data_IF_720656435511
#
_entry.id   IF_720656435511
#
_cell.length_a   1.000
_cell.length_b   1.000
_cell.length_c   1.000
_cell.angle_alpha   90.00
_cell.angle_beta   90.00
_cell.angle_gamma   90.00
#
_symmetry.space_group_name_H-M   'P 1'
#
loop_
_entity.id
_entity.type
_entity.pdbx_description
1 polymer ?
#
# COMPACT_ATOMS: atom_id res chain seq x y z
N UNK A 1 23.38 -8.23 16.62
CA UNK A 1 23.86 -8.25 15.28
C UNK A 1 22.68 -7.86 14.61
N UNK A 2 22.64 -6.59 13.84
CA UNK A 2 21.91 -5.89 12.79
C UNK A 2 21.22 -6.94 11.36
N UNK A 3 20.23 -6.94 10.88
CA UNK A 3 19.47 -7.38 9.70
C UNK A 3 19.08 -6.79 8.50
N UNK A 4 18.86 -6.49 7.62
CA UNK A 4 18.64 -5.66 6.58
C UNK A 4 17.88 -6.91 5.88
N UNK A 5 16.60 -6.35 5.04
CA UNK A 5 15.92 -7.08 4.29
C UNK A 5 15.20 -6.04 2.70
N UNK A 6 15.36 -5.80 1.74
CA UNK A 6 14.83 -4.79 0.92
C UNK A 6 15.60 -4.35 -0.17
N UNK A 7 15.03 -3.32 -0.56
CA UNK A 7 15.70 -2.36 -1.93
C UNK A 7 17.23 -2.30 -1.30
N UNK A 8 18.33 -2.77 -2.26
CA UNK A 8 19.98 -2.39 -2.08
C UNK A 8 20.04 -0.79 -1.92
N UNK A 9 19.85 -0.35 -2.31
CA UNK A 9 19.95 1.31 -2.46
C UNK A 9 19.56 1.92 -0.78
N UNK A 10 18.54 1.38 -0.11
CA UNK A 10 18.26 1.60 1.30
C UNK A 10 18.97 0.99 2.43
N UNK A 11 19.72 -0.57 1.63
CA UNK A 11 20.67 -0.54 3.00
C UNK A 11 21.39 0.22 3.80
N UNK A 12 22.13 1.07 3.67
CA UNK A 12 23.09 1.50 4.14
C UNK A 12 22.74 2.44 5.17
N UNK A 13 21.70 3.17 4.61
CA UNK A 13 20.59 4.27 5.64
C UNK A 13 19.83 3.37 6.81
N UNK A 14 19.09 2.20 6.39
CA UNK A 14 18.53 1.80 6.92
C UNK A 14 19.66 0.80 8.43
N UNK A 15 20.63 0.58 8.36
CA UNK A 15 21.63 0.09 9.08
C UNK A 15 22.31 1.30 9.58
N UNK A 16 22.34 2.54 9.40
CA UNK A 16 22.94 3.28 9.93
C UNK A 16 21.75 4.21 10.75
N UNK A 17 20.79 4.30 10.49
CA UNK A 17 19.45 4.95 11.47
C UNK A 17 19.09 3.81 12.37
N UNK A 18 19.38 2.13 12.29
CA UNK A 18 19.41 1.27 13.30
C UNK A 18 20.07 1.29 14.60
N UNK A 19 21.42 1.18 13.94
CA UNK A 19 22.54 1.73 14.85
C UNK A 19 22.30 2.93 15.70
N UNK A 20 21.24 4.28 15.04
CA UNK A 20 21.79 5.75 15.83
C UNK A 20 20.87 5.46 16.95
N UNK A 21 19.67 4.34 16.68
CA UNK A 21 18.19 4.83 17.20
C UNK A 21 18.47 3.31 18.18
N UNK A 22 18.95 2.43 18.29
CA UNK A 22 18.78 1.12 19.00
C UNK A 22 18.54 1.62 20.74
N UNK A 23 19.61 2.13 21.23
CA UNK A 23 19.72 2.10 22.25
C UNK A 23 18.29 3.14 23.04
N UNK A 24 17.76 3.77 22.52
CA UNK A 24 16.72 5.05 22.25
C UNK A 24 15.74 4.41 21.89
N UNK A 25 15.35 3.31 21.18
CA UNK A 25 14.54 2.30 20.85
C UNK A 25 14.54 1.50 22.21
N UNK A 26 15.34 1.00 22.68
CA UNK A 26 15.34 -0.12 23.55
C UNK A 26 14.71 0.67 24.99
N UNK A 27 14.58 2.22 25.52
CA UNK A 27 13.63 2.20 26.29
C UNK A 27 12.36 2.17 26.29
N UNK A 28 11.83 2.08 24.97
CA UNK A 28 10.45 2.00 24.71
C UNK A 28 10.16 0.86 25.22
N UNK A 29 10.85 0.31 25.75
CA UNK A 29 10.15 -1.40 26.11
C UNK A 29 9.58 -1.22 27.32
N UNK A 30 10.07 0.22 28.17
CA UNK A 30 9.40 0.52 29.35
C UNK A 30 7.83 0.92 29.26
N UNK A 31 7.27 1.98 27.94
CA UNK A 31 6.00 1.84 28.05
C UNK A 31 5.07 0.31 27.63
N UNK A 32 5.80 -0.80 27.20
CA UNK A 32 4.75 -2.45 27.67
C UNK A 32 4.60 -2.23 28.96
N UNK A 33 6.18 -2.46 29.62
CA UNK A 33 5.82 -3.11 31.09
C UNK A 33 4.94 -2.25 31.82
N UNK A 34 4.90 -0.95 32.06
CA UNK A 34 4.29 -0.01 32.75
C UNK A 34 2.48 -0.55 32.42
N UNK A 35 2.15 -1.03 31.42
CA UNK A 35 0.70 -1.54 30.68
C UNK A 35 0.84 -3.00 30.53
N UNK A 36 1.68 -4.02 31.79
CA UNK A 36 1.57 -5.16 31.06
C UNK A 36 0.30 -6.00 31.53
N UNK A 37 -0.01 -5.58 32.74
CA UNK A 37 -1.82 -5.77 33.70
C UNK A 37 -2.68 -5.77 32.68
N UNK A 38 -2.62 -4.39 31.52
CA UNK A 38 -3.55 -4.16 30.73
C UNK A 38 -3.33 -5.23 29.66
N UNK A 39 -2.28 -6.04 29.50
CA UNK A 39 -2.04 -6.73 28.26
C UNK A 39 -2.14 -7.66 28.25
N UNK A 40 -2.14 -8.98 27.16
CA UNK A 40 -3.02 -10.39 27.46
C UNK A 40 -1.42 -11.17 27.19
N UNK A 41 -1.24 -11.78 28.21
CA UNK A 41 0.15 -12.89 28.53
C UNK A 41 0.80 -13.78 27.23
N UNK A 42 -1.02 -13.70 26.22
CA UNK A 42 -0.78 -15.26 25.59
C UNK A 42 0.00 -14.35 24.09
N UNK A 43 -0.63 -13.37 23.95
CA UNK A 43 0.15 -12.91 22.44
C UNK A 43 1.65 -11.86 22.94
N UNK A 44 2.09 -11.76 21.78
CA UNK A 44 3.92 -10.90 22.17
C UNK A 44 3.00 -9.30 22.00
N UNK A 45 3.45 -8.05 22.27
CA UNK A 45 3.22 -6.36 22.13
C UNK A 45 4.44 -6.07 21.50
N UNK A 46 3.89 -5.37 20.62
CA UNK A 46 4.60 -3.91 20.56
C UNK A 46 3.85 -2.44 20.75
N UNK A 47 5.66 -1.86 21.22
CA UNK A 47 5.11 -0.37 21.06
C UNK A 47 5.71 0.10 19.75
N UNK A 48 4.85 0.76 19.19
CA UNK A 48 5.07 1.04 17.76
C UNK A 48 4.26 2.21 17.75
N UNK A 49 5.93 2.95 16.79
CA UNK A 49 5.84 4.52 16.42
C UNK A 49 5.31 4.39 14.64
N UNK A 50 4.85 5.19 14.30
CA UNK A 50 4.40 5.02 12.86
C UNK A 50 3.99 6.57 12.62
N UNK A 51 4.89 6.31 11.32
CA UNK A 51 5.25 7.88 10.97
C UNK A 51 4.72 7.74 9.10
N UNK A 52 4.01 8.41 8.79
CA UNK A 52 3.43 8.88 7.45
C UNK A 52 2.95 9.88 6.51
N UNK A 53 3.00 9.98 5.61
CA UNK A 53 2.12 11.49 4.82
C UNK A 53 0.96 11.54 5.68
N UNK A 54 0.65 13.37 5.64
CA UNK A 54 -0.06 13.30 5.96
C UNK A 54 -1.47 13.33 5.09
N UNK A 55 -1.28 13.25 4.04
CA UNK A 55 -1.99 12.93 2.44
C UNK A 55 -1.55 11.43 1.96
N UNK A 56 -1.20 10.47 2.74
CA UNK A 56 -0.85 9.16 2.16
C UNK A 56 0.08 9.22 0.91
N UNK A 57 0.69 10.44 0.63
CA UNK A 57 1.59 10.07 -0.74
C UNK A 57 2.77 9.41 -1.41
N UNK A 58 3.22 8.57 0.35
CA UNK A 58 4.74 8.01 0.34
C UNK A 58 4.31 6.91 1.44
N UNK A 59 5.40 6.05 0.87
CA UNK A 59 5.16 4.41 1.81
C UNK A 59 5.48 4.82 3.81
N UNK A 60 4.69 4.36 4.13
CA UNK A 60 4.65 4.08 5.96
C UNK A 60 5.79 3.95 6.42
N UNK A 61 6.64 4.80 7.80
CA UNK A 61 7.56 4.26 8.40
C UNK A 61 7.20 3.63 9.55
N UNK A 62 7.38 2.29 10.66
CA UNK A 62 7.32 2.16 11.16
C UNK A 62 8.05 1.50 12.18
N UNK A 63 8.39 1.64 13.40
CA UNK A 63 9.53 1.26 14.53
C UNK A 63 8.48 0.51 15.43
N UNK A 64 9.12 -1.01 15.46
CA UNK A 64 8.59 -1.81 16.83
C UNK A 64 9.53 -2.17 17.92
N UNK A 65 8.88 -2.09 18.78
CA UNK A 65 9.87 -2.52 20.00
C UNK A 65 8.68 -3.43 21.06
N UNK A 66 9.55 -4.73 21.57
CA UNK A 66 8.89 -5.41 22.18
C UNK A 66 9.30 -5.37 23.83
N UNK A 67 8.48 -6.34 24.47
CA UNK A 67 9.13 -6.04 25.82
C UNK A 67 10.33 -6.29 26.10
N UNK A 68 11.58 -7.14 25.54
CA UNK A 68 12.63 -6.89 25.76
C UNK A 68 13.42 -5.87 25.50
N UNK A 69 12.44 -4.85 24.93
CA UNK A 69 13.69 -4.06 24.33
C UNK A 69 14.37 -4.07 22.63
N UNK A 70 13.61 -5.66 22.75
CA UNK A 70 14.14 -5.51 20.52
C UNK A 70 13.79 -5.19 20.10
N UNK A 71 14.43 -4.49 18.90
CA UNK A 71 13.73 -3.62 18.17
C UNK A 71 13.64 -3.54 16.33
N UNK A 72 12.99 -3.18 15.54
CA UNK A 72 13.35 -3.36 14.09
C UNK A 72 11.90 -2.62 13.65
N UNK A 73 12.26 -1.87 12.26
CA UNK A 73 11.76 -0.53 11.36
C UNK A 73 11.82 -1.44 10.50
N UNK A 74 10.57 -0.83 9.84
CA UNK A 74 10.60 -0.81 7.98
C UNK A 74 9.42 0.27 7.63
N UNK A 75 9.56 0.20 6.46
CA UNK A 75 8.96 0.93 5.43
C UNK A 75 7.57 -0.07 4.91
N UNK A 76 6.24 0.60 4.76
CA UNK A 76 5.14 -0.21 4.18
C UNK A 76 4.42 0.42 3.28
N UNK A 77 3.59 0.00 2.54
CA UNK A 77 3.00 0.12 1.73
C UNK A 77 0.96 0.60 2.15
N UNK A 78 0.86 0.12 3.85
CA UNK A 78 0.05 0.81 4.39
C UNK A 78 0.29 1.32 5.53
N UNK A 79 -0.54 1.65 6.56
CA UNK A 79 -0.33 1.65 8.34
C UNK A 79 -0.43 0.43 8.61
N UNK A 80 0.44 0.11 10.13
CA UNK A 80 0.00 -0.82 10.31
C UNK A 80 -1.67 -0.72 11.27
N UNK A 81 -2.24 -0.12 11.23
CA UNK A 81 -3.29 0.52 11.75
C UNK A 81 -4.63 0.34 10.71
N UNK A 82 -4.14 -0.07 9.38
CA UNK A 82 -4.96 -0.42 7.80
C UNK A 82 -5.06 -1.50 7.93
N UNK A 83 -4.52 -2.64 9.10
CA UNK A 83 -4.56 -4.00 9.50
C UNK A 83 -4.93 -4.68 10.68
N UNK A 84 -4.37 -3.66 11.26
CA UNK A 84 -4.12 -4.23 12.81
C UNK A 84 -4.88 -2.96 14.12
N UNK A 85 -5.96 -3.66 14.72
CA UNK A 85 -6.43 -2.71 15.64
C UNK A 85 -5.28 -2.12 17.02
N UNK A 86 -5.44 -0.82 17.25
CA UNK A 86 -4.49 -0.53 18.59
C UNK A 86 -5.03 -0.69 19.79
N UNK A 87 -4.35 -1.37 20.47
CA UNK A 87 -4.95 -1.89 22.24
C UNK A 87 -5.13 -0.76 22.40
N UNK A 88 -3.53 0.25 23.00
CA UNK A 88 -3.56 1.49 23.38
C UNK A 88 -3.13 2.40 22.20
N UNK A 89 -3.39 3.68 22.66
CA UNK A 89 -2.67 4.91 22.05
C UNK A 89 -1.82 5.85 22.66
N UNK A 90 -0.91 6.55 22.94
CA UNK A 90 0.08 7.49 23.59
C UNK A 90 0.32 8.21 22.97
N UNK A 91 0.94 9.66 23.59
CA UNK A 91 1.71 10.71 23.03
C UNK A 91 2.74 11.00 23.72
N UNK A 92 3.87 9.99 24.07
CA UNK A 92 5.35 10.56 24.31
C UNK A 92 5.93 11.16 23.15
N UNK A 93 6.96 11.55 24.01
CA UNK A 93 7.45 12.74 22.79
C UNK A 93 9.30 11.90 22.11
N UNK A 94 9.36 10.95 23.15
CA UNK A 94 11.06 10.99 22.93
C UNK A 94 11.90 10.06 21.41
N UNK A 95 11.24 9.29 20.76
CA UNK A 95 11.40 8.83 19.61
C UNK A 95 10.47 10.13 18.38
N UNK A 96 9.56 11.22 18.74
CA UNK A 96 8.80 11.61 17.62
C UNK A 96 9.92 12.11 16.80
N UNK A 97 10.51 13.56 17.08
CA UNK A 97 11.32 14.14 16.48
C UNK A 97 12.31 13.43 15.18
N UNK A 98 12.90 12.40 15.99
CA UNK A 98 14.22 11.48 15.44
C UNK A 98 13.32 10.71 14.28
N UNK A 99 12.13 10.00 14.86
CA UNK A 99 11.53 9.23 13.60
C UNK A 99 11.19 10.13 12.15
N UNK A 100 10.48 11.42 12.40
CA UNK A 100 10.75 12.34 11.09
C UNK A 100 11.33 12.90 10.75
N UNK A 101 12.45 13.12 10.97
CA UNK A 101 13.90 13.68 11.08
C UNK A 101 14.28 12.09 9.54
N UNK A 102 14.40 11.15 10.18
CA UNK A 102 14.47 9.14 9.11
C UNK A 102 13.47 9.65 8.14
N UNK A 103 12.09 9.74 8.21
CA UNK A 103 11.16 10.01 7.57
C UNK A 103 11.15 10.93 6.41
N UNK A 104 11.56 12.04 6.90
CA UNK A 104 12.14 13.14 5.63
C UNK A 104 13.08 12.86 4.82
N UNK A 105 14.20 12.27 5.25
CA UNK A 105 15.54 11.63 4.69
C UNK A 105 14.90 11.02 3.84
N UNK A 106 14.23 9.41 4.25
CA UNK A 106 13.55 8.82 3.28
C UNK A 106 13.00 9.06 2.04
N UNK A 107 11.93 10.32 2.18
CA UNK A 107 10.90 11.00 1.39
C UNK A 107 10.68 12.12 1.52
N UNK A 108 11.75 12.96 0.90
CA UNK A 108 12.13 14.55 1.01
C UNK A 108 10.72 15.23 0.23
N UNK A 109 9.91 14.80 -0.58
CA UNK A 109 9.03 15.44 -1.39
C UNK A 109 7.67 14.86 -0.26
N UNK A 110 7.90 14.52 0.52
CA UNK A 110 6.46 15.15 2.24
C UNK A 110 6.55 16.43 2.27
N UNK A 111 5.04 16.78 2.50
CA UNK A 111 5.11 17.75 2.54
C UNK A 111 4.75 18.14 4.19
N UNK A 112 3.87 17.16 4.48
CA UNK A 112 3.64 17.35 6.10
C UNK A 112 3.27 15.64 6.84
N UNK A 113 4.13 15.55 7.47
CA UNK A 113 4.12 14.11 8.33
C UNK A 113 2.69 13.74 9.65
N UNK A 114 2.28 12.97 9.69
CA UNK A 114 1.73 12.82 11.26
C UNK A 114 2.41 11.33 12.10
N UNK A 115 2.64 11.68 12.96
CA UNK A 115 2.76 10.50 13.91
C UNK A 115 1.96 9.46 14.42
N UNK A 116 1.81 8.54 14.84
CA UNK A 116 0.81 7.83 15.99
C UNK A 116 1.94 6.96 16.66
N UNK A 117 1.45 6.82 17.95
CA UNK A 117 2.05 6.06 18.57
C UNK A 117 0.99 5.06 19.39
N UNK A 118 1.11 3.55 19.13
CA UNK A 118 0.38 2.50 19.47
C UNK A 118 1.07 1.40 20.13
N UNK A 119 0.27 0.62 20.90
CA UNK A 119 0.25 -0.61 20.81
C UNK A 119 -0.19 -2.19 20.56
N UNK A 120 0.83 -2.64 19.35
CA UNK A 120 -0.43 -3.67 18.24
C UNK A 120 0.36 -4.85 19.15
N UNK A 121 -0.90 -5.79 18.98
CA UNK A 121 -0.62 -7.39 19.29
C UNK A 121 -0.26 -8.10 18.13
N UNK A 122 0.89 -8.94 18.65
CA UNK A 122 1.32 -9.62 17.32
C UNK A 122 -0.13 -10.96 16.96
N UNK A 123 -0.40 -11.27 15.97
CA UNK A 123 0.57 -11.21 14.62
C UNK A 123 0.61 -9.80 14.06
N UNK A 124 2.24 -9.23 13.52
CA UNK A 124 1.47 -8.13 12.80
C UNK A 124 1.04 -8.80 11.29
N UNK A 125 0.21 -8.30 10.42
CA UNK A 125 -0.21 -8.17 9.41
C UNK A 125 0.32 -7.12 8.69
N UNK A 126 1.32 -6.84 8.84
CA UNK A 126 1.97 -5.83 7.60
C UNK A 126 2.94 -6.65 6.70
N UNK A 127 2.95 -6.45 5.57
CA UNK A 127 4.00 -6.23 4.70
C UNK A 127 4.84 -5.23 4.42
N UNK A 128 6.09 -5.66 4.42
CA UNK A 128 7.28 -4.38 4.47
C UNK A 128 7.55 -4.35 2.78
N UNK A 129 8.01 -3.68 2.88
CA UNK A 129 8.76 -2.55 1.57
C UNK A 129 10.31 -3.22 1.40
N UNK A 130 10.37 -2.79 3.17
CA UNK A 130 12.18 -2.67 3.57
C UNK A 130 11.92 -2.87 5.03
N UNK A 131 13.03 -3.74 5.54
CA UNK A 131 12.98 -3.79 7.08
C UNK A 131 14.40 -3.77 7.48
N UNK A 132 14.46 -3.56 9.18
CA UNK A 132 16.25 -3.64 9.44
C UNK A 132 15.89 -3.62 11.01
N UNK A 133 16.69 -4.20 11.59
CA UNK A 133 16.66 -4.42 13.13
C UNK A 133 17.69 -5.73 13.67
N UNK A 134 16.95 -5.94 14.89
CA UNK A 134 17.19 -7.05 15.63
C UNK A 134 17.07 -8.53 15.00
N UNK A 135 18.55 -9.12 14.51
CA UNK A 135 18.09 -10.08 13.63
C UNK A 135 17.26 -11.41 14.79
N UNK A 136 17.20 -11.73 15.53
CA UNK A 136 16.68 -12.88 16.34
C UNK A 136 15.33 -12.47 16.76
N UNK A 137 14.91 -11.08 17.05
CA UNK A 137 13.50 -11.07 16.51
C UNK A 137 13.07 -10.70 15.29
N UNK A 138 13.20 -10.40 14.09
CA UNK A 138 13.15 -10.48 12.86
C UNK A 138 13.06 -11.96 12.07
N UNK A 139 13.94 -12.93 12.81
CA UNK A 139 13.92 -14.30 12.16
C UNK A 139 12.80 -14.78 13.14
N UNK A 140 12.51 -14.87 14.28
CA UNK A 140 11.30 -15.14 14.98
C UNK A 140 10.16 -14.75 14.62
N UNK A 141 9.88 -13.89 13.95
CA UNK A 141 8.85 -12.91 13.72
C UNK A 141 8.39 -13.70 12.18
N UNK A 142 9.14 -13.73 11.53
CA UNK A 142 9.05 -14.76 10.38
C UNK A 142 9.07 -16.34 10.21
N UNK A 143 9.77 -16.26 11.45
CA UNK A 143 9.21 -18.25 11.11
C UNK A 143 7.94 -18.08 11.44
N UNK A 144 7.33 -17.48 12.71
CA UNK A 144 6.12 -17.67 12.86
C UNK A 144 5.29 -17.10 12.18
N UNK A 145 5.26 -16.48 11.17
CA UNK A 145 4.69 -16.10 10.26
C UNK A 145 4.67 -17.20 9.00
N UNK A 146 5.44 -17.81 8.52
CA UNK A 146 5.71 -18.45 7.89
C UNK A 146 5.46 -19.96 7.91
N UNK A 147 5.24 -20.37 9.25
CA UNK A 147 4.16 -21.43 10.01
C UNK A 147 2.80 -21.23 10.24
N UNK A 148 2.49 -19.90 10.22
CA UNK A 148 1.10 -19.59 9.94
C UNK A 148 0.87 -19.51 8.15
N UNK A 149 1.55 -19.75 7.66
CA UNK A 149 1.24 -19.28 5.78
C UNK A 149 0.85 -18.07 5.52
N UNK A 150 1.16 -17.05 6.63
CA UNK A 150 0.68 -15.73 6.43
C UNK A 150 1.69 -15.09 5.29
N UNK A 151 2.64 -14.94 5.93
CA UNK A 151 4.16 -14.68 4.86
C UNK A 151 4.79 -13.17 4.95
N UNK A 152 3.51 -12.75 5.96
CA UNK A 152 3.57 -11.03 6.04
C UNK A 152 4.68 -10.39 5.37
N UNK A 153 5.89 -10.92 6.36
CA UNK A 153 7.69 -10.21 6.82
C UNK A 153 8.26 -11.13 5.54
N UNK A 154 8.06 -11.38 4.75
CA UNK A 154 9.19 -12.29 3.53
C UNK A 154 8.64 -11.37 2.47
N UNK A 155 8.01 -10.43 2.24
CA UNK A 155 7.93 -9.68 1.04
C UNK A 155 9.50 -9.04 0.77
N UNK A 156 9.83 -8.04 1.95
CA UNK A 156 10.99 -7.22 2.03
C UNK A 156 11.90 -8.30 1.23
N UNK A 157 12.36 -9.74 1.34
CA UNK A 157 13.37 -10.02 0.85
C UNK A 157 13.11 -10.05 -1.11
N UNK A 158 12.05 -9.27 -1.83
CA UNK A 158 11.91 -9.80 -2.82
C UNK A 158 11.73 -9.06 -3.61
N UNK A 159 11.80 -7.51 -2.80
CA UNK A 159 11.58 -6.22 -3.48
C UNK A 159 13.27 -5.35 -3.55
N UNK A 160 13.34 -5.32 -5.21
CA UNK A 160 14.44 -5.01 -5.49
C UNK A 160 14.20 -3.25 -5.72
N UNK A 161 15.47 -2.98 -6.19
CA UNK A 161 15.59 -1.23 -6.39
C UNK A 161 14.70 -0.80 -7.28
N UNK A 162 14.45 -1.74 -9.04
CA UNK A 162 13.54 -0.87 -9.85
C UNK A 162 12.30 -1.00 -9.38
N UNK A 163 11.46 -2.19 -8.94
CA UNK A 163 10.29 -2.15 -8.23
C UNK A 163 10.13 -0.88 -7.11
N UNK A 164 10.66 -0.85 -6.26
CA UNK A 164 11.11 0.29 -5.43
C UNK A 164 10.64 1.71 -5.92
N UNK A 165 11.54 2.14 -6.72
CA UNK A 165 11.53 3.80 -7.31
C UNK A 165 10.00 3.25 -7.88
N UNK A 166 9.47 2.65 -9.11
CA UNK A 166 8.03 2.66 -10.06
C UNK A 166 7.51 2.34 -8.96
N UNK A 167 7.28 1.78 -7.56
CA UNK A 167 6.57 2.01 -6.62
C UNK A 167 6.00 3.77 -6.07
N UNK A 168 7.60 3.90 -5.93
CA UNK A 168 7.08 5.35 -5.14
C UNK A 168 7.07 6.27 -5.79
N UNK A 169 7.43 6.13 -7.13
CA UNK A 169 6.63 7.15 -8.72
C UNK A 169 5.45 7.60 -8.91
N UNK A 170 4.66 6.09 -8.38
CA UNK A 170 3.22 5.74 -8.93
C UNK A 170 2.47 5.70 -7.64
N UNK A 171 2.81 6.01 -5.93
CA UNK A 171 2.60 5.70 -4.79
C UNK A 171 1.10 6.40 -4.98
N UNK A 172 0.17 5.74 -4.27
CA UNK A 172 -0.93 6.43 -4.25
C UNK A 172 -1.67 7.45 -5.12
N UNK A 173 -1.48 7.60 -6.14
CA UNK A 173 -1.31 8.67 -7.14
C UNK A 173 -2.16 8.60 -8.49
N UNK A 174 -2.95 9.70 -8.80
CA UNK A 174 -3.87 9.58 -10.37
C UNK A 174 -2.27 10.27 -11.45
N UNK A 175 -2.49 9.04 -12.60
CA UNK A 175 -1.66 9.36 -13.45
C UNK A 175 -3.18 9.50 -14.43
N UNK A 176 -2.47 10.68 -14.93
CA UNK A 176 -3.58 11.49 -16.12
C UNK A 176 -2.98 11.07 -17.76
N UNK A 177 -3.46 10.42 -18.38
CA UNK A 177 -3.71 10.42 -20.12
C UNK A 177 -4.52 11.37 -20.68
N UNK A 178 -4.09 11.71 -21.74
CA UNK A 178 -5.19 12.12 -23.00
C UNK A 178 -6.88 11.36 -22.92
N UNK A 179 -7.03 10.61 -22.55
CA UNK A 179 -8.00 9.35 -23.00
C UNK A 179 -8.60 9.15 -21.24
N UNK A 180 -7.91 10.11 -20.00
CA UNK A 180 -8.34 9.79 -18.77
C UNK A 180 -7.20 9.53 -18.02
N UNK A 181 -7.94 8.71 -17.46
CA UNK A 181 -6.97 8.56 -15.80
C UNK A 181 -6.97 6.96 -15.19
N UNK A 182 -5.90 6.60 -14.46
CA UNK A 182 -5.67 5.90 -13.71
C UNK A 182 -4.91 5.50 -11.92
N UNK A 183 -5.61 5.60 -10.79
CA UNK A 183 -5.24 5.55 -9.78
C UNK A 183 -4.78 4.50 -9.39
N UNK A 184 -3.09 4.62 -8.91
CA UNK A 184 -2.31 3.45 -8.54
C UNK A 184 -2.25 3.66 -7.03
N UNK A 185 -2.71 2.31 -6.45
CA UNK A 185 -2.85 2.00 -4.92
C UNK A 185 -2.35 0.53 -3.94
N UNK A 186 -0.81 1.10 -3.83
CA UNK A 186 -0.53 -0.09 -3.27
C UNK A 186 -0.98 -0.23 -1.84
N UNK A 187 -1.05 -1.51 -1.56
CA UNK A 187 -1.79 -2.15 -0.02
C UNK A 187 -1.68 -3.59 0.07
N UNK A 188 -0.71 -3.34 1.00
CA UNK A 188 -0.15 -4.61 1.46
C UNK A 188 0.81 -5.48 0.59
N UNK A 189 0.38 -6.52 0.00
CA UNK A 189 1.32 -7.14 -1.25
C UNK A 189 0.79 -7.50 -2.21
N UNK A 190 -0.19 -5.39 -2.62
CA UNK A 190 -1.08 -5.38 -3.81
C UNK A 190 -0.90 -4.37 -4.20
N UNK A 191 -1.50 -4.06 -5.43
CA UNK A 191 -1.68 -2.53 -5.77
C UNK A 191 -2.74 -3.01 -6.66
N UNK A 192 -3.94 -2.07 -6.43
CA UNK A 192 -5.04 -1.53 -7.05
C UNK A 192 -5.04 -0.30 -7.89
N UNK A 193 -5.60 -0.95 -9.18
CA UNK A 193 -5.71 0.02 -10.08
C UNK A 193 -7.17 0.36 -10.43
N UNK A 194 -7.45 1.62 -10.12
CA UNK A 194 -8.62 1.92 -9.93
C UNK A 194 -8.45 3.00 -11.24
N UNK A 195 -9.69 2.72 -12.16
CA UNK A 195 -9.69 3.37 -13.72
C UNK A 195 -11.03 4.21 -13.65
N UNK A 196 -10.87 5.49 -13.63
CA UNK A 196 -11.44 6.81 -13.91
C UNK A 196 -12.48 6.92 -15.10
N UNK A 197 -13.46 7.65 -15.17
CA UNK A 197 -14.24 7.46 -16.21
C UNK A 197 -13.54 8.47 -17.36
N UNK A 198 -13.35 7.29 -18.56
CA UNK A 198 -12.86 7.93 -20.13
C UNK A 198 -13.48 9.60 -20.66
N UNK A 199 -12.73 10.04 -21.02
CA UNK A 199 -12.98 11.80 -21.17
C UNK A 199 -13.32 11.27 -23.16
N UNK A 200 -14.47 10.92 -23.07
CA UNK A 200 -14.98 10.29 -24.25
C UNK A 200 -15.74 12.30 -24.58
N UNK A 201 -15.57 12.21 -26.36
CA UNK A 201 -16.00 13.61 -26.96
C UNK A 201 -17.86 13.75 -26.96
N UNK A 202 -18.26 12.69 -26.31
CA UNK A 202 -19.64 12.80 -26.56
C UNK A 202 -20.31 12.69 -24.75
N UNK A 203 -21.51 13.24 -24.33
CA UNK A 203 -21.87 12.75 -23.04
C UNK A 203 -22.36 11.20 -23.43
N UNK A 204 -22.20 10.60 -22.11
CA UNK A 204 -22.65 9.34 -21.38
C UNK A 204 -23.06 9.27 -20.40
N UNK A 205 -24.08 8.72 -19.61
CA UNK A 205 -24.06 8.66 -18.22
C UNK A 205 -22.90 7.74 -17.81
N UNK A 206 -22.86 8.11 -16.66
CA UNK A 206 -21.63 7.54 -15.81
C UNK A 206 -21.89 6.22 -15.51
N UNK A 207 -23.25 5.81 -15.31
CA UNK A 207 -23.58 4.16 -15.02
C UNK A 207 -23.17 3.08 -16.35
N UNK A 208 -24.00 3.49 -17.41
CA UNK A 208 -23.49 2.94 -18.20
C UNK A 208 -22.35 2.89 -18.73
N UNK A 209 -21.47 3.54 -18.37
CA UNK A 209 -19.71 3.51 -18.71
C UNK A 209 -19.53 2.49 -17.62
N UNK A 210 -19.93 2.43 -16.40
CA UNK A 210 -19.67 1.36 -15.48
C UNK A 210 -19.97 0.30 -15.78
N UNK A 211 -20.91 0.31 -16.58
CA UNK A 211 -21.61 -1.60 -16.69
C UNK A 211 -20.36 -2.10 -18.02
N UNK A 212 -20.44 -1.30 -18.72
CA UNK A 212 -19.06 -1.80 -19.81
C UNK A 212 -18.07 -2.15 -19.37
N UNK A 213 -17.93 -1.20 -17.82
CA UNK A 213 -16.44 -1.46 -17.60
C UNK A 213 -16.36 -2.50 -16.99
N UNK A 214 -17.43 -3.15 -16.31
CA UNK A 214 -17.78 -4.62 -15.26
C UNK A 214 -17.51 -5.63 -16.53
N UNK A 215 -17.94 -5.47 -17.77
CA UNK A 215 -17.80 -6.49 -18.72
C UNK A 215 -16.47 -6.25 -19.55
N UNK A 216 -15.95 -5.30 -19.39
CA UNK A 216 -14.21 -4.99 -19.70
C UNK A 216 -13.35 -5.54 -18.85
N UNK A 217 -13.54 -5.60 -17.31
CA UNK A 217 -12.80 -6.12 -16.25
C UNK A 217 -12.79 -7.28 -16.23
N UNK A 218 -14.01 -8.10 -16.56
CA UNK A 218 -14.56 -9.80 -16.68
C UNK A 218 -13.73 -10.42 -17.81
N UNK A 219 -13.48 -9.99 -19.15
CA UNK A 219 -13.01 -10.08 -20.68
C UNK A 219 -11.30 -9.73 -20.13
N UNK A 220 -10.69 -8.47 -19.73
CA UNK A 220 -9.51 -8.91 -18.87
C UNK A 220 -9.02 -9.60 -17.98
N UNK A 221 -9.60 -9.76 -17.35
CA UNK A 221 -9.10 -10.84 -16.20
C UNK A 221 -9.00 -12.54 -16.40
N UNK A 222 -10.05 -13.01 -17.49
CA UNK A 222 -10.44 -13.99 -17.76
C UNK A 222 -9.03 -14.68 -18.81
N UNK A 223 -8.31 -13.53 -19.43
CA UNK A 223 -6.91 -13.74 -20.66
C UNK A 223 -5.93 -13.02 -19.53
N UNK A 224 -6.01 -12.11 -18.53
CA UNK A 224 -4.97 -11.96 -17.89
C UNK A 224 -4.95 -12.35 -16.41
N UNK A 225 -4.22 -13.60 -15.93
CA UNK A 225 -4.53 -14.12 -14.74
C UNK A 225 -3.50 -13.44 -13.83
N UNK A 226 -2.40 -12.56 -14.03
CA UNK A 226 -2.09 -11.51 -13.10
C UNK A 226 -2.52 -10.84 -12.44
N UNK A 227 -3.93 -10.35 -13.49
CA UNK A 227 -4.93 -9.01 -12.64
C UNK A 227 -6.00 -9.91 -12.31
N UNK A 228 -6.72 -9.45 -10.98
CA UNK A 228 -7.50 -10.01 -10.37
C UNK A 228 -8.86 -8.72 -10.19
N UNK A 229 -10.25 -9.46 -10.17
CA UNK A 229 -11.14 -8.38 -10.04
C UNK A 229 -11.41 -8.15 -8.53
N UNK A 230 -11.38 -6.99 -8.14
CA UNK A 230 -11.82 -6.30 -6.74
C UNK A 230 -12.65 -4.59 -6.73
N UNK A 231 -12.81 -4.39 -5.88
CA UNK A 231 -13.70 -3.21 -5.47
C UNK A 231 -12.88 -2.22 -5.17
N UNK A 232 -13.46 -1.14 -5.03
CA UNK A 232 -12.73 -0.12 -4.12
C UNK A 232 -12.92 -0.17 -2.90
N UNK A 233 -11.43 -0.32 -2.11
CA UNK A 233 -11.61 0.24 -0.66
C UNK A 233 -11.37 1.51 0.30
N UNK A 234 -12.45 1.33 1.34
CA UNK A 234 -12.21 2.72 2.25
C UNK A 234 -11.08 3.18 2.38
N UNK A 235 -9.91 2.51 2.43
CA UNK A 235 -8.77 3.34 2.70
C UNK A 235 -7.74 4.02 1.34
N UNK A 236 -8.72 3.80 0.29
CA UNK A 236 -8.81 4.48 -1.30
C UNK A 236 -9.10 5.88 -1.21
N UNK A 237 -9.85 6.52 -0.16
CA UNK A 237 -10.86 7.89 0.29
C UNK A 237 -11.08 8.46 -1.30
N UNK A 238 -11.75 7.61 -2.32
CA UNK A 238 -11.80 8.50 -3.73
C UNK A 238 -13.12 9.68 -3.36
N UNK A 239 -12.79 11.07 -3.91
CA UNK A 239 -13.63 11.98 -4.34
C UNK A 239 -14.18 11.65 -5.79
N UNK A 240 -13.45 11.07 -6.82
CA UNK A 240 -14.28 11.26 -8.05
C UNK A 240 -14.39 9.63 -8.13
N UNK A 241 -15.73 9.48 -8.88
CA UNK A 241 -16.57 8.55 -9.96
C UNK A 241 -15.15 7.44 -10.49
N UNK A 242 -14.90 6.08 -9.81
CA UNK A 242 -14.49 4.82 -10.25
C UNK A 242 -15.38 4.26 -11.41
N UNK A 243 -14.82 3.75 -12.80
CA UNK A 243 -15.51 3.16 -13.42
C UNK A 243 -15.30 1.61 -13.43
N UNK A 244 -14.36 0.82 -13.31
CA UNK A 244 -13.76 0.08 -12.74
C UNK A 244 -12.02 0.01 -12.21
N UNK A 245 -12.11 -1.44 -11.15
CA UNK A 245 -10.92 -1.65 -10.35
C UNK A 245 -10.35 -2.97 -10.60
N UNK A 246 -8.78 -2.99 -10.95
CA UNK A 246 -8.41 -4.22 -10.88
C UNK A 246 -7.11 -4.06 -9.94
N UNK A 247 -6.85 -5.47 -9.39
CA UNK A 247 -5.51 -6.06 -8.33
C UNK A 247 -5.00 -6.65 -8.91
N UNK A 248 -3.05 -7.09 -9.07
CA UNK A 248 -2.15 -7.51 -8.73
C UNK A 248 -1.25 -7.73 -7.74
N UNK A 249 -0.46 -8.99 -7.86
CA UNK A 249 0.18 -9.08 -6.79
C UNK A 249 1.57 -7.42 -7.17
N UNK A 250 2.05 -6.93 -5.49
CA UNK A 250 2.61 -6.06 -6.11
C UNK A 250 4.41 -6.26 -6.48
N UNK A 251 4.72 -7.48 -6.69
CA UNK A 251 5.63 -7.96 -7.37
C UNK A 251 5.54 -8.05 -8.62
N UNK A 252 4.63 -8.13 -9.31
CA UNK A 252 3.89 -7.96 -10.57
C UNK A 252 3.81 -6.58 -11.44
N UNK A 253 4.05 -5.52 -10.27
CA UNK A 253 3.78 -3.75 -10.45
C UNK A 253 4.30 -3.14 -11.87
N UNK A 254 5.36 -3.89 -12.18
CA UNK A 254 7.05 -3.22 -13.20
C UNK A 254 5.93 -3.85 -14.66
N UNK A 255 4.86 -5.07 -14.44
CA UNK A 255 4.11 -5.05 -15.59
C UNK A 255 3.09 -4.60 -16.47
N UNK A 256 2.19 -3.54 -15.31
CA UNK A 256 1.08 -2.65 -15.35
C UNK A 256 1.27 -1.30 -15.42
N UNK A 257 2.28 -1.19 -13.87
CA UNK A 257 2.68 0.60 -13.94
C UNK A 257 3.24 0.97 -15.00
N UNK A 258 4.77 0.29 -16.18
CA UNK A 258 4.71 0.61 -17.26
C UNK A 258 4.41 0.70 -18.64
N UNK A 259 2.97 0.46 -18.55
CA UNK A 259 2.02 0.10 -19.68
C UNK A 259 0.61 1.05 -19.21
N UNK A 260 0.46 1.75 -18.11
CA UNK A 260 -0.73 2.44 -17.81
C UNK A 260 -1.34 2.60 -19.30
N UNK A 261 -0.99 3.73 -19.65
CA UNK A 261 -1.65 4.36 -20.69
C UNK A 261 -1.71 3.63 -21.94
N UNK A 262 -1.32 2.33 -22.58
CA UNK A 262 -1.69 1.24 -23.21
C UNK A 262 -2.60 0.71 -22.63
N UNK A 263 -2.82 0.20 -21.49
CA UNK A 263 -3.64 -0.42 -20.64
C UNK A 263 -5.11 0.71 -21.09
N UNK A 264 -4.66 1.79 -20.28
CA UNK A 264 -5.99 2.36 -20.05
C UNK A 264 -6.69 3.03 -21.93
N UNK A 265 -5.52 3.11 -22.99
CA UNK A 265 -5.93 3.65 -24.12
C UNK A 265 -6.73 2.06 -24.40
N UNK A 266 -6.94 0.58 -24.26
CA UNK A 266 -7.38 -0.15 -24.68
C UNK A 266 -8.45 -0.18 -23.59
N UNK A 267 -8.54 0.02 -22.27
CA UNK A 267 -9.69 0.38 -21.79
C UNK A 267 -10.94 1.81 -22.64
N UNK A 268 -10.64 2.59 -22.97
CA UNK A 268 -11.32 3.38 -23.64
C UNK A 268 -11.54 3.23 -24.61
N UNK A 269 -11.11 2.41 -25.66
CA UNK A 269 -10.92 2.23 -27.01
C UNK A 269 -12.57 1.06 -27.01
N UNK A 270 -12.11 0.22 -26.34
CA UNK A 270 -13.11 -0.87 -25.63
C UNK A 270 -14.54 -0.20 -25.56
N UNK A 271 -14.56 0.89 -24.31
CA UNK A 271 -15.77 1.67 -23.69
C UNK A 271 -16.88 2.58 -24.89
N UNK A 272 -15.60 3.02 -25.54
CA UNK A 272 -16.15 4.04 -26.85
C UNK A 272 -16.81 3.00 -27.91
N UNK A 273 -16.06 2.18 -28.43
CA UNK A 273 -16.80 1.33 -28.86
C UNK A 273 -18.16 1.02 -28.72
N UNK A 274 -18.49 0.10 -27.75
CA UNK A 274 -19.51 -0.35 -26.97
C UNK A 274 -20.59 0.32 -27.10
N UNK A 275 -19.95 1.71 -26.71
CA UNK A 275 -21.30 3.35 -26.28
C UNK A 275 -21.96 3.45 -27.48
N UNK A 276 -20.97 3.36 -28.89
CA UNK A 276 -21.41 3.69 -30.09
C UNK A 276 -22.16 2.55 -30.78
N UNK A 277 -21.85 1.48 -30.60
CA UNK A 277 -22.86 0.07 -31.09
C UNK A 277 -24.05 0.06 -30.60
N UNK A 278 -24.11 0.59 -29.26
CA UNK A 278 -25.62 0.83 -28.63
C UNK A 278 -26.45 2.05 -29.06
N UNK A 279 -25.63 3.16 -29.24
CA UNK A 279 -26.18 4.15 -30.29
C UNK A 279 -26.67 4.10 -31.30
N UNK A 280 -25.94 3.52 -31.96
CA UNK A 280 -26.05 3.15 -33.73
C UNK A 280 -27.47 2.14 -33.49
N UNK A 281 -27.57 0.99 -32.85
CA UNK A 281 -28.62 0.19 -32.81
C UNK A 281 -29.87 0.92 -32.23
N UNK A 282 -29.41 1.61 -31.53
CA UNK A 282 -31.23 1.86 -30.95
C UNK A 282 -31.39 3.35 -31.92
N UNK A 283 -30.94 3.63 -32.39
CA UNK A 283 -31.39 5.40 -33.54
C UNK A 283 -31.83 4.40 -34.81
N UNK A 284 -31.51 3.11 -35.04
CA UNK A 284 -31.76 2.24 -36.32
C UNK A 284 -33.25 1.42 -36.10
N UNK A 285 -33.00 1.14 -34.37
CA UNK A 285 -34.50 0.34 -34.20
C UNK A 285 -35.60 1.47 -33.86
N UNK A 286 -35.06 2.47 -33.80
CA UNK A 286 -36.53 3.63 -33.57
C UNK A 286 -36.52 4.28 -34.99
N UNK A 287 -35.48 4.49 -36.19
CA UNK A 287 -36.05 4.95 -37.07
C UNK A 287 -36.79 3.76 -37.70
N UNK A 288 -36.80 2.29 -37.61
CA UNK A 288 -37.42 1.18 -37.97
C UNK A 288 -38.90 1.25 -37.28
N UNK A 289 -39.11 1.88 -35.74
CA UNK A 289 -40.40 1.86 -35.65
C UNK A 289 -41.26 3.16 -36.16
N UNK A 290 -40.72 4.11 -36.42
CA UNK A 290 -41.34 5.17 -37.06
C UNK A 290 -41.81 4.79 -38.49
#
# INVERSE_FOLDING_TARGET
MSIYSGPKLLEKDFIAYYQDLKDKLASESEVLTEREELLETRFGHFCTTIVRDSFSKFPVLSFFVDSEGKSFFGISSSSPLETSSAIYRFTDLTLLEKSMSIYKELFPETVSQKVQRVILQYPLKLNFIAICGNERLIRREKLKDTMSGTNYMTLSEKINDSLYKILLEAFRKWISFPKGSVLVFPYQDKIKYALGIPNLDYRVDSSIIIEFSRLFRKAVTDKLAFLKQTSVTPDMNLNTTVATVFESNLLHAEKIINKLDDFYSLYYDTINKAVLSVKSNVNENIDKFK
#
